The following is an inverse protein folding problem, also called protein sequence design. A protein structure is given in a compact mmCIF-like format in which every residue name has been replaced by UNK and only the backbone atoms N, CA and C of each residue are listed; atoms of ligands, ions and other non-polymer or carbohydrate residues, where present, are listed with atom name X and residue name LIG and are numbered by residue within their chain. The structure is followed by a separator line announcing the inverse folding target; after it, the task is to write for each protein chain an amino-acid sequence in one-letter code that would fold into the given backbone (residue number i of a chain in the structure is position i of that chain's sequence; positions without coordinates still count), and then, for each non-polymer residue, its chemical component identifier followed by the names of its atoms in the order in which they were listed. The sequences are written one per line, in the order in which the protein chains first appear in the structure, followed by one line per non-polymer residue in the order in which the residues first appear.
data_IF_382098963512
#
_entry.id   IF_382098963512
#
_cell.length_a   1.000
_cell.length_b   1.000
_cell.length_c   1.000
_cell.angle_alpha   90.00
_cell.angle_beta   90.00
_cell.angle_gamma   90.00
#
_symmetry.space_group_name_H-M   'P 1'
#
loop_
_entity.id
_entity.type
_entity.pdbx_description
1 polymer ?
#
# COMPACT_ATOMS: atom_id res chain seq x y z
N UNK A 1 -0.71 -16.31 -15.49
CA UNK A 1 -1.44 -15.09 -16.38
C UNK A 1 0.27 -13.95 -16.68
N UNK A 2 -0.33 -13.05 -17.53
CA UNK A 2 -0.05 -11.86 -17.49
C UNK A 2 0.12 -10.81 -16.77
N UNK A 3 0.28 -10.12 -16.03
CA UNK A 3 0.03 -9.41 -14.71
C UNK A 3 0.89 -8.11 -14.87
N UNK A 4 0.43 -6.84 -15.15
CA UNK A 4 1.04 -5.22 -14.65
C UNK A 4 1.07 -4.86 -13.35
N UNK A 5 2.33 -4.71 -13.15
CA UNK A 5 2.48 -4.24 -11.14
C UNK A 5 3.00 -2.88 -11.47
N UNK A 6 1.88 -1.87 -11.38
CA UNK A 6 2.36 -0.69 -10.93
C UNK A 6 2.91 -0.07 -9.56
N UNK A 7 3.98 0.58 -9.60
CA UNK A 7 4.53 0.67 -8.15
C UNK A 7 5.43 -0.54 -7.93
N UNK A 8 6.26 -1.27 -8.90
CA UNK A 8 6.75 -2.70 -9.07
C UNK A 8 8.00 -2.39 -7.66
N UNK A 9 8.47 -1.12 -7.71
CA UNK A 9 9.76 -0.53 -6.61
C UNK A 9 9.69 -0.04 -5.31
N UNK A 10 8.03 -0.01 -5.23
CA UNK A 10 7.93 -0.12 -3.88
C UNK A 10 7.78 -0.73 -3.06
N UNK A 11 7.11 -0.77 -1.46
CA UNK A 11 7.06 -1.72 -0.72
C UNK A 11 6.08 -2.79 -1.14
N UNK A 12 4.78 -2.54 -1.09
CA UNK A 12 4.05 -3.64 -1.69
C UNK A 12 4.09 -4.45 -3.30
N UNK A 13 4.26 -3.51 -3.75
CA UNK A 13 4.06 -3.78 -5.43
C UNK A 13 5.71 -4.80 -5.63
N UNK A 14 6.65 -4.42 -4.88
CA UNK A 14 8.19 -5.78 -5.09
C UNK A 14 7.86 -6.57 -4.34
N UNK A 15 7.33 -6.52 -3.48
CA UNK A 15 6.45 -7.48 -2.32
C UNK A 15 5.33 -9.02 -3.10
N UNK A 16 4.60 -8.19 -3.78
CA UNK A 16 3.65 -9.07 -4.78
C UNK A 16 4.45 -9.76 -5.94
N UNK A 17 5.24 -8.90 -6.37
CA UNK A 17 5.95 -9.15 -7.59
C UNK A 17 6.56 -10.43 -7.33
N UNK A 18 7.44 -10.45 -6.45
CA UNK A 18 7.89 -11.62 -6.09
C UNK A 18 7.13 -12.65 -5.96
N UNK A 19 6.09 -12.90 -5.19
CA UNK A 19 5.17 -13.88 -4.50
C UNK A 19 3.97 -14.05 -6.70
N UNK A 20 4.27 -13.30 -7.07
CA UNK A 20 3.51 -13.43 -8.65
C UNK A 20 4.43 -14.45 -9.35
N UNK A 21 5.96 -13.83 -9.52
CA UNK A 21 7.20 -14.71 -10.16
C UNK A 21 7.21 -15.87 -9.63
N UNK A 22 7.30 -16.39 -8.41
CA UNK A 22 7.72 -17.15 -7.67
C UNK A 22 6.42 -18.32 -8.03
N UNK A 23 4.93 -17.94 -8.25
CA UNK A 23 4.01 -18.55 -8.71
C UNK A 23 3.94 -19.25 -9.98
N UNK A 24 4.92 -18.44 -11.07
CA UNK A 24 4.93 -18.57 -12.40
C UNK A 24 4.37 -17.56 -13.04
N UNK A 25 3.52 -16.54 -12.91
CA UNK A 25 3.42 -15.66 -13.46
C UNK A 25 4.17 -14.65 -14.60
N UNK A 26 3.77 -14.41 -15.04
CA UNK A 26 4.40 -13.18 -16.06
C UNK A 26 4.23 -11.25 -15.35
N UNK A 27 5.13 -11.01 -15.13
CA UNK A 27 5.27 -9.86 -14.34
C UNK A 27 6.04 -8.47 -15.39
N UNK A 28 4.73 -7.55 -15.99
CA UNK A 28 5.49 -6.30 -16.14
C UNK A 28 5.44 -5.29 -15.09
N UNK A 29 6.36 -5.02 -14.64
CA UNK A 29 6.73 -4.27 -13.44
C UNK A 29 6.65 -2.40 -14.22
N UNK A 30 5.73 -1.60 -13.62
CA UNK A 30 6.48 0.28 -13.76
C UNK A 30 6.61 0.80 -12.53
N UNK A 31 7.73 1.31 -12.68
CA UNK A 31 7.93 2.27 -11.49
C UNK A 31 9.22 3.60 -12.09
N UNK A 32 8.36 4.54 -11.25
CA UNK A 32 9.33 6.11 -11.86
C UNK A 32 10.81 6.24 -11.05
N UNK A 33 10.98 5.62 -10.03
CA UNK A 33 11.79 5.20 -8.97
C UNK A 33 12.29 6.62 -7.97
N UNK A 34 11.01 7.25 -8.37
CA UNK A 34 11.13 8.56 -7.31
C UNK A 34 12.07 8.76 -6.44
N UNK A 35 12.44 9.75 -6.26
CA UNK A 35 13.39 10.10 -4.99
C UNK A 35 12.67 10.81 -3.89
N UNK A 36 11.05 10.65 -3.25
CA UNK A 36 10.72 11.04 -2.27
C UNK A 36 10.84 10.40 -0.67
N UNK A 37 11.47 8.87 -1.12
CA UNK A 37 12.43 8.28 -0.39
C UNK A 37 13.94 7.66 -0.81
N UNK A 38 14.66 7.13 -0.06
CA UNK A 38 16.14 6.02 -0.25
C UNK A 38 15.56 5.57 -1.70
N UNK A 39 16.36 6.32 -2.82
CA UNK A 39 16.22 5.13 -4.34
C UNK A 39 16.66 4.23 -4.25
N UNK A 40 18.11 3.79 -3.51
CA UNK A 40 18.86 2.97 -3.13
C UNK A 40 17.72 1.43 -2.56
N UNK A 41 16.83 1.90 -1.67
CA UNK A 41 16.02 0.64 -0.96
C UNK A 41 14.95 0.39 -2.63
N UNK A 42 14.59 1.43 -3.15
CA UNK A 42 14.15 0.69 -4.36
C UNK A 42 14.52 0.10 -5.39
N UNK A 43 15.92 0.23 -5.66
CA UNK A 43 16.87 -0.86 -6.52
C UNK A 43 17.13 -1.54 -6.04
N UNK A 44 17.08 -2.05 -4.65
CA UNK A 44 17.72 -3.32 -3.69
C UNK A 44 15.88 -4.26 -3.94
N UNK A 45 15.38 -3.55 -4.23
CA UNK A 45 14.05 -3.92 -4.13
C UNK A 45 13.42 -5.18 -5.76
N UNK A 46 14.05 -4.32 -6.20
CA UNK A 46 14.24 -4.34 -8.25
C UNK A 46 15.28 -5.61 -8.21
N UNK A 47 16.10 -5.48 -7.32
CA UNK A 47 17.56 -6.35 -7.35
C UNK A 47 17.27 -7.72 -7.02
N UNK A 48 16.25 -8.02 -6.44
CA UNK A 48 15.05 -9.14 -6.05
C UNK A 48 14.51 -9.98 -7.16
N UNK A 49 14.05 -9.16 -8.08
CA UNK A 49 12.70 -9.25 -9.08
C UNK A 49 13.89 -9.52 -10.40
N UNK A 50 14.87 -8.69 -10.97
CA UNK A 50 14.89 -8.98 -11.88
C UNK A 50 15.86 -10.66 -12.07
N UNK A 51 16.64 -11.07 -11.58
CA UNK A 51 16.64 -12.75 -11.64
C UNK A 51 15.84 -13.24 -12.72
N UNK A 52 14.33 -13.08 -12.34
CA UNK A 52 13.42 -14.27 -12.83
C UNK A 52 12.95 -13.83 -14.36
N UNK A 53 13.17 -14.67 -15.31
CA UNK A 53 13.09 -14.46 -16.44
C UNK A 53 12.08 -13.96 -17.05
N UNK A 54 10.82 -14.43 -16.40
CA UNK A 54 9.14 -13.91 -16.37
C UNK A 54 9.15 -12.70 -15.81
N UNK A 55 10.07 -11.92 -15.57
CA UNK A 55 9.83 -10.19 -14.88
C UNK A 55 10.37 -9.58 -16.11
N UNK A 56 9.77 -8.38 -16.16
CA UNK A 56 9.81 -7.33 -17.27
C UNK A 56 9.61 -5.95 -16.17
N UNK A 57 10.92 -4.95 -16.69
CA UNK A 57 10.55 -3.86 -15.74
C UNK A 57 10.61 -3.00 -16.60
N UNK A 58 10.18 -1.61 -16.47
CA UNK A 58 9.70 -0.22 -17.53
C UNK A 58 10.12 0.42 -16.71
N UNK A 59 11.12 1.71 -16.39
CA UNK A 59 11.24 2.62 -15.76
C UNK A 59 10.03 3.89 -16.15
N UNK A 60 9.20 4.08 -15.72
CA UNK A 60 8.67 5.51 -16.63
C UNK A 60 7.36 5.99 -15.33
N UNK A 61 6.80 7.14 -15.42
CA UNK A 61 6.32 7.36 -14.56
C UNK A 61 4.49 7.00 -15.45
N UNK A 62 3.73 6.97 -14.89
CA UNK A 62 2.34 6.42 -14.84
C UNK A 62 1.71 7.73 -15.31
N UNK A 63 1.87 8.54 -15.12
CA UNK A 63 0.95 10.04 -15.52
C UNK A 63 1.90 9.93 -17.32
N UNK A 64 2.37 9.35 -17.80
CA UNK A 64 3.14 9.62 -18.68
C UNK A 64 2.53 8.89 -19.97
N UNK A 65 1.21 9.26 -20.65
CA UNK A 65 0.45 8.35 -21.31
C UNK A 65 1.15 7.58 -22.88
N UNK A 66 1.93 8.42 -22.85
CA UNK A 66 3.11 8.28 -24.33
C UNK A 66 3.61 6.94 -24.13
N UNK A 67 4.48 6.88 -22.87
CA UNK A 67 5.02 5.52 -22.46
C UNK A 67 3.86 4.93 -21.95
N UNK A 68 3.14 4.51 -21.61
CA UNK A 68 1.52 3.85 -20.76
C UNK A 68 1.36 3.27 -21.93
N UNK A 69 0.85 4.19 -22.56
CA UNK A 69 -0.26 3.61 -23.69
C UNK A 69 0.11 2.48 -25.05
N UNK A 70 1.40 2.92 -25.50
CA UNK A 70 2.15 1.69 -26.19
C UNK A 70 2.56 0.44 -25.52
N UNK A 71 2.69 0.15 -23.79
CA UNK A 71 2.57 -0.50 -22.79
C UNK A 71 1.43 -1.97 -23.60
N UNK A 72 0.29 -1.26 -23.02
CA UNK A 72 -0.69 -1.68 -23.05
C UNK A 72 -0.86 -2.41 -24.45
N UNK A 73 -0.80 -1.64 -25.67
CA UNK A 73 -1.06 -1.85 -26.71
C UNK A 73 -0.32 -3.03 -27.15
N UNK A 74 1.13 -3.32 -26.94
CA UNK A 74 2.14 -4.59 -27.03
C UNK A 74 1.75 -5.81 -25.96
N UNK A 75 1.46 -5.71 -24.56
CA UNK A 75 1.85 -6.81 -23.56
C UNK A 75 0.23 -7.65 -23.26
N UNK A 76 -0.87 -6.98 -23.71
CA UNK A 76 -2.30 -7.58 -23.40
C UNK A 76 -2.66 -8.19 -22.26
N UNK A 77 -2.40 -7.62 -21.18
CA UNK A 77 -2.57 -7.50 -19.51
C UNK A 77 -3.88 -8.61 -19.27
N UNK A 78 -3.97 -9.91 -18.43
CA UNK A 78 -4.92 -10.23 -18.20
C UNK A 78 -5.55 -9.17 -16.57
N UNK A 79 -4.55 -9.03 -16.05
CA UNK A 79 -4.90 -8.43 -15.04
C UNK A 79 -3.93 -7.34 -14.76
N UNK A 80 -4.22 -6.15 -14.16
CA UNK A 80 -3.39 -4.93 -13.61
C UNK A 80 -3.90 -4.60 -11.98
N UNK A 81 -2.50 -4.95 -11.36
CA UNK A 81 -2.52 -4.62 -10.02
C UNK A 81 -1.74 -3.02 -9.77
N UNK A 82 -2.55 -2.06 -9.67
CA UNK A 82 -2.59 -0.42 -9.42
C UNK A 82 -1.44 -0.30 -7.94
N UNK A 83 -0.78 -0.16 -7.86
CA UNK A 83 0.08 0.23 -6.54
C UNK A 83 1.03 1.64 -6.61
N UNK A 84 1.11 2.18 -7.80
CA UNK A 84 1.90 3.42 -8.17
C UNK A 84 1.10 4.60 -7.45
N UNK A 85 1.81 5.17 -6.62
CA UNK A 85 0.73 6.72 -6.27
C UNK A 85 2.12 7.56 -5.30
N UNK A 86 1.71 8.95 -5.29
CA UNK A 86 2.05 9.46 -3.94
C UNK A 86 1.32 8.99 -3.24
N UNK A 87 1.89 8.46 -2.04
CA UNK A 87 1.79 8.00 -0.76
C UNK A 87 2.00 8.94 0.47
N UNK A 88 1.41 9.06 1.16
CA UNK A 88 1.84 9.86 2.77
C UNK A 88 0.88 11.03 2.67
N UNK A 89 -0.13 10.97 3.91
CA UNK A 89 -1.00 12.31 4.19
C UNK A 89 -0.04 13.69 4.51
N UNK A 90 0.91 13.47 5.32
CA UNK A 90 1.72 14.74 5.67
C UNK A 90 2.13 15.42 4.56
N UNK A 91 2.93 14.88 3.57
CA UNK A 91 3.81 14.99 2.50
C UNK A 91 2.56 15.83 1.30
N UNK A 92 1.52 15.43 1.68
CA UNK A 92 0.26 15.92 0.67
C UNK A 92 0.10 17.25 0.92
N UNK A 93 0.10 17.71 2.15
CA UNK A 93 0.09 19.13 3.15
C UNK A 93 0.83 20.19 2.14
N UNK A 94 2.39 19.89 1.97
CA UNK A 94 3.37 20.46 1.73
C UNK A 94 3.98 20.25 0.05
N UNK A 95 3.44 19.36 -0.43
CA UNK A 95 3.57 18.71 -2.00
C UNK A 95 2.26 18.66 -2.71
N UNK A 96 1.22 19.22 -2.62
CA UNK A 96 0.37 18.63 -2.94
C UNK A 96 -0.02 18.08 -4.67
N UNK A 97 0.71 19.43 -5.48
CA UNK A 97 0.71 18.81 -7.09
C UNK A 97 1.26 17.43 -7.36
N UNK A 98 2.27 16.86 -6.85
CA UNK A 98 2.83 15.52 -7.22
C UNK A 98 1.23 14.69 -6.73
N UNK A 99 0.63 14.83 -5.77
CA UNK A 99 -0.63 14.04 -5.68
C UNK A 99 -1.73 13.97 -6.82
N UNK A 100 -1.89 15.08 -7.36
CA UNK A 100 -2.97 14.79 -8.47
C UNK A 100 -2.07 14.60 -9.50
N UNK A 101 -0.96 15.09 -10.03
CA UNK A 101 -0.18 14.27 -11.09
C UNK A 101 -0.10 12.63 -10.95
N UNK A 102 0.42 12.50 -10.08
CA UNK A 102 0.16 10.26 -9.84
C UNK A 102 -0.99 10.36 -9.73
N UNK A 103 -1.73 10.26 -8.60
CA UNK A 103 -2.88 9.80 -8.21
C UNK A 103 -3.97 9.95 -8.94
N UNK A 104 -4.09 11.13 -10.14
CA UNK A 104 -5.58 11.61 -10.55
C UNK A 104 -5.26 11.45 -11.62
N UNK A 105 -3.81 11.85 -12.60
CA UNK A 105 -3.33 11.69 -13.99
C UNK A 105 -3.32 10.11 -14.29
N UNK A 106 -2.07 10.09 -13.60
CA UNK A 106 -1.67 8.44 -13.72
C UNK A 106 -2.61 7.54 -13.39
N UNK A 107 -3.52 7.13 -12.30
CA UNK A 107 -4.91 6.15 -12.25
C UNK A 107 -5.73 6.15 -13.54
N UNK A 108 -5.48 7.95 -13.92
CA UNK A 108 -6.76 7.95 -14.97
C UNK A 108 -5.65 7.00 -16.61
N UNK A 109 -4.85 7.95 -16.57
CA UNK A 109 -3.67 6.85 -17.69
C UNK A 109 -3.88 5.43 -17.61
N UNK A 110 -3.88 4.79 -16.81
CA UNK A 110 -4.13 3.45 -16.04
C UNK A 110 -5.12 2.40 -16.45
N UNK A 111 -6.36 3.50 -16.22
CA UNK A 111 -8.23 3.09 -16.45
C UNK A 111 -8.19 3.16 -17.92
N UNK A 112 -7.65 4.18 -18.58
CA UNK A 112 -7.35 4.24 -20.33
C UNK A 112 -6.80 3.30 -20.94
N UNK A 113 -5.87 3.09 -20.73
CA UNK A 113 -5.10 1.72 -20.54
C UNK A 113 -5.80 0.04 -20.83
N UNK A 114 -6.64 0.10 -19.42
CA UNK A 114 -7.58 -1.06 -19.38
C UNK A 114 -8.56 -1.19 -19.98
N UNK A 115 -9.30 -0.12 -20.11
CA UNK A 115 -10.39 -0.37 -21.25
C UNK A 115 -9.93 -0.26 -22.18
N UNK A 116 -9.26 0.12 -23.16
CA UNK A 116 -8.63 0.00 -24.29
C UNK A 116 -8.41 -1.32 -24.47
N UNK A 117 -7.69 -1.98 -24.19
CA UNK A 117 -7.16 -3.46 -24.21
C UNK A 117 -7.97 -4.60 -23.67
N UNK A 118 -9.27 -4.17 -23.16
CA UNK A 118 -10.34 -5.07 -22.33
C UNK A 118 -9.30 -5.80 -21.18
N UNK A 119 -9.32 -5.29 -20.43
CA UNK A 119 -8.36 -5.97 -18.93
C UNK A 119 -9.44 -6.30 -18.32
N UNK A 120 -8.99 -8.03 -18.03
CA UNK A 120 -10.10 -8.61 -17.31
C UNK A 120 -10.58 -8.06 -15.62
N UNK A 121 -9.29 -7.50 -15.45
CA UNK A 121 -9.63 -7.17 -14.07
C UNK A 121 -8.62 -6.22 -13.55
N UNK A 122 -9.41 -4.96 -12.87
CA UNK A 122 -8.15 -3.79 -12.15
C UNK A 122 -8.36 -3.80 -10.84
N UNK A 123 -7.37 -4.63 -10.30
CA UNK A 123 -6.79 -4.19 -8.58
C UNK A 123 -6.57 -3.01 -8.19
N UNK A 124 -6.91 -2.01 -7.71
CA UNK A 124 -6.01 -0.82 -7.41
C UNK A 124 -6.13 -0.33 -6.07
N UNK A 125 -4.59 0.15 -5.56
CA UNK A 125 -5.02 0.67 -3.99
C UNK A 125 -5.65 1.68 -3.59
N UNK A 126 -6.73 1.18 -2.84
CA UNK A 126 -7.33 2.50 -1.96
C UNK A 126 -6.66 2.94 -0.56
N UNK A 127 -7.16 3.30 0.29
CA UNK A 127 -6.79 3.81 1.36
C UNK A 127 -7.30 3.75 2.69
N UNK A 128 -6.84 3.03 3.79
CA UNK A 128 -8.24 3.88 5.06
C UNK A 128 -7.87 5.32 5.38
N UNK A 129 -7.27 6.05 5.11
CA UNK A 129 -7.22 7.64 5.21
C UNK A 129 -8.47 8.20 4.17
N UNK A 130 -9.60 7.52 3.44
CA UNK A 130 -10.63 8.01 2.83
C UNK A 130 -11.77 7.88 4.39
N UNK A 131 -11.43 7.56 5.04
CA UNK A 131 -12.43 7.38 6.09
C UNK A 131 -12.22 8.75 6.95
N UNK A 132 -11.03 9.57 6.86
CA UNK A 132 -11.20 10.31 7.07
C UNK A 132 -12.06 11.37 8.72
N UNK A 133 -12.64 11.73 8.88
CA UNK A 133 -13.34 12.31 10.16
C UNK A 133 -14.33 11.27 10.91
N UNK A 134 -14.44 9.96 9.92
CA UNK A 134 -15.24 8.86 10.88
C UNK A 134 -14.66 8.84 11.93
N UNK A 135 -15.78 8.32 12.81
CA UNK A 135 -15.53 8.12 14.37
C UNK A 135 -16.30 6.61 14.67
N UNK A 136 -17.02 6.33 14.07
CA UNK A 136 -17.38 4.48 13.82
C UNK A 136 -16.59 3.82 13.70
N UNK A 137 -16.12 2.34 14.88
CA UNK A 137 -14.97 1.83 14.84
C UNK A 137 -15.86 0.26 14.86
N UNK A 138 -15.27 -1.02 13.97
CA UNK A 138 -14.53 -0.88 13.22
C UNK A 138 -15.20 -0.04 11.78
N UNK A 139 -14.16 0.57 10.79
CA UNK A 139 -14.55 1.33 9.40
C UNK A 139 -14.80 -0.23 8.74
N UNK A 140 -15.93 0.42 8.21
CA UNK A 140 -16.55 -0.67 7.38
C UNK A 140 -16.79 0.24 5.79
N UNK A 141 -16.61 -0.90 4.69
CA UNK A 141 -16.67 -0.41 3.56
C UNK A 141 -17.92 0.40 3.00
N UNK A 142 -19.43 0.29 3.78
CA UNK A 142 -20.40 0.78 3.51
C UNK A 142 -20.56 2.61 4.19
N UNK A 143 -19.50 2.39 5.40
CA UNK A 143 -19.56 4.23 5.79
C UNK A 143 -19.01 4.91 5.05
N UNK A 144 -19.87 6.23 4.95
CA UNK A 144 -19.70 7.30 4.03
C UNK A 144 -18.08 7.87 4.57
N UNK A 145 -17.75 8.24 3.33
CA UNK A 145 -16.02 8.34 3.43
C UNK A 145 -15.89 9.88 1.93
N UNK A 146 -17.26 10.79 2.08
CA UNK A 146 -17.30 11.77 1.63
C UNK A 146 -16.62 13.47 1.88
N UNK A 147 -15.91 12.68 3.39
CA UNK A 147 -14.97 14.27 4.39
C UNK A 147 -14.01 13.49 4.93
N UNK A 148 -13.19 13.44 3.52
CA UNK A 148 -11.49 12.99 3.93
C UNK A 148 -10.79 14.31 4.23
N UNK A 149 -10.09 14.11 5.57
CA UNK A 149 -9.07 15.25 5.78
C UNK A 149 -7.70 15.45 5.70
N UNK A 150 -7.24 14.82 4.17
CA UNK A 150 -5.73 15.56 3.37
C UNK A 150 -6.29 15.50 2.27
N UNK A 151 -5.36 15.94 1.82
CA UNK A 151 -5.07 16.05 -0.42
C UNK A 151 -5.25 14.22 -0.96
N UNK A 152 -4.08 13.75 0.28
CA UNK A 152 -3.87 12.54 -0.02
C UNK A 152 -5.43 11.26 0.18
N UNK A 153 -5.99 11.67 0.97
CA UNK A 153 -7.15 11.13 1.13
C UNK A 153 -8.60 11.19 0.06
N UNK A 154 -8.43 12.52 -0.18
CA UNK A 154 -9.40 12.86 -1.08
C UNK A 154 -8.77 12.12 -2.35
N UNK A 155 -7.68 12.45 -2.98
CA UNK A 155 -7.04 11.70 -4.33
C UNK A 155 -6.94 10.16 -4.11
N UNK A 156 -7.89 9.30 -3.04
CA UNK A 156 -8.19 7.91 -3.34
C UNK A 156 -9.51 7.61 -3.52
N UNK A 157 -9.90 8.31 -2.16
CA UNK A 157 -11.36 8.52 -2.74
C UNK A 157 -12.03 8.94 -4.25
N UNK A 158 -11.30 9.70 -5.22
CA UNK A 158 -11.41 10.24 -6.27
C UNK A 158 -11.25 8.86 -7.30
N UNK A 159 -9.90 8.07 -7.06
CA UNK A 159 -9.44 6.78 -7.36
C UNK A 159 -10.63 5.93 -7.59
N UNK A 160 -11.68 5.70 -6.04
CA UNK A 160 -12.69 5.06 -6.17
C UNK A 160 -13.75 5.26 -6.95
N UNK A 161 -14.22 6.65 -7.17
CA UNK A 161 -15.18 7.45 -7.85
C UNK A 161 -14.80 6.75 -9.62
N UNK A 162 -13.53 7.24 -10.05
CA UNK A 162 -12.96 7.09 -11.24
C UNK A 162 -12.83 5.50 -11.54
N UNK A 163 -12.53 4.75 -10.53
CA UNK A 163 -13.06 2.90 -10.84
C UNK A 163 -14.48 3.05 -11.22
N UNK A 164 -15.14 3.28 -10.35
CA UNK A 164 -16.41 3.32 -10.47
C UNK A 164 -17.44 3.32 -11.65
N UNK A 165 -17.25 4.76 -12.03
CA UNK A 165 -17.23 5.20 -13.76
C UNK A 165 -16.88 4.39 -14.66
N UNK A 166 -15.97 4.30 -14.48
CA UNK A 166 -15.46 3.25 -15.56
C UNK A 166 -15.64 1.75 -15.82
N UNK A 167 -15.92 1.63 -14.84
CA UNK A 167 -16.79 -0.35 -14.48
C UNK A 167 -18.47 0.03 -14.93
N UNK A 168 -19.38 1.07 -14.51
CA UNK A 168 -20.48 1.30 -15.09
C UNK A 168 -20.14 1.52 -16.36
N UNK A 169 -19.33 2.28 -17.18
CA UNK A 169 -19.72 2.97 -18.30
C UNK A 169 -18.80 1.93 -19.46
N UNK A 170 -17.93 1.23 -18.99
CA UNK A 170 -17.37 0.24 -20.14
C UNK A 170 -17.17 -0.95 -19.53
N UNK A 171 -17.73 -1.35 -18.38
CA UNK A 171 -17.65 -2.85 -18.05
C UNK A 171 -16.52 -3.26 -17.48
N UNK A 172 -15.70 -2.60 -17.06
CA UNK A 172 -14.17 -2.99 -16.50
C UNK A 172 -14.66 -3.13 -15.38
N UNK A 173 -14.22 -4.58 -14.89
CA UNK A 173 -14.05 -5.00 -13.55
C UNK A 173 -12.76 -4.54 -12.92
N UNK A 174 -13.65 -3.64 -11.42
CA UNK A 174 -12.59 -3.00 -10.71
C UNK A 174 -12.69 -3.85 -9.28
N UNK A 175 -11.28 -4.01 -8.30
CA UNK A 175 -11.78 -4.00 -7.00
C UNK A 175 -10.65 -2.91 -6.00
N UNK A 176 -11.36 -2.41 -5.72
CA UNK A 176 -10.70 -1.14 -4.68
C UNK A 176 -9.82 -2.05 -3.73
N UNK A 177 -9.07 -1.82 -3.03
CA UNK A 177 -8.26 -2.01 -1.52
C UNK A 177 -8.00 -1.28 -0.49
N UNK A 178 -8.77 -0.88 -0.12
CA UNK A 178 -8.44 0.18 1.15
C UNK A 178 -7.59 -0.46 1.96
N UNK A 179 -6.21 -0.42 1.70
CA UNK A 179 -4.94 -0.43 3.15
C UNK A 179 -5.02 0.57 3.90
N UNK A 180 -5.03 -0.42 5.24
CA UNK A 180 -5.07 0.06 6.45
C UNK A 180 -3.04 -0.20 6.47
N UNK A 181 -2.93 -0.01 8.21
CA UNK A 181 -1.36 0.41 8.24
C UNK A 181 -0.29 -1.52 7.58
N UNK A 182 0.48 -0.70 6.55
CA UNK A 182 1.38 -2.21 6.07
C UNK A 182 2.37 -1.92 6.67
N UNK A 183 3.09 -2.88 7.35
CA UNK A 183 4.33 -2.77 7.74
C UNK A 183 4.78 -4.05 7.14
N UNK A 184 6.70 -4.31 7.65
CA UNK A 184 7.39 -5.69 7.35
C UNK A 184 8.41 -5.02 6.92
N UNK A 185 9.43 -6.25 6.12
CA UNK A 185 10.64 -6.07 5.65
C UNK A 185 10.55 -5.39 3.79
N UNK A 186 11.59 -4.76 4.16
CA UNK A 186 11.40 -3.80 2.51
C UNK A 186 10.31 -2.81 2.73
N UNK A 187 10.03 -2.00 4.40
CA UNK A 187 9.23 -1.59 4.65
C UNK A 187 9.40 0.04 3.96
N UNK A 188 8.62 0.72 3.98
CA UNK A 188 8.45 2.37 3.77
C UNK A 188 9.33 2.92 4.79
N UNK A 189 10.61 3.94 4.48
CA UNK A 189 11.54 4.61 5.51
C UNK A 189 10.57 5.94 6.37
N UNK A 190 9.21 6.11 5.46
CA UNK A 190 8.92 7.47 6.10
C UNK A 190 7.65 6.96 6.97
N UNK A 191 7.51 5.74 7.27
CA UNK A 191 6.81 5.17 8.14
C UNK A 191 6.93 4.58 9.57
N UNK A 192 6.34 5.07 10.54
CA UNK A 192 6.50 4.80 12.14
C UNK A 192 7.79 3.70 12.49
N UNK A 193 7.50 2.59 11.82
CA UNK A 193 8.19 1.39 11.87
C UNK A 193 9.64 1.98 11.64
N UNK A 194 10.08 2.11 10.86
CA UNK A 194 11.28 2.17 10.01
C UNK A 194 11.71 3.59 10.92
N UNK A 195 10.98 4.59 11.05
CA UNK A 195 11.52 5.32 11.67
C UNK A 195 11.78 5.67 13.06
N UNK A 196 10.73 4.80 14.01
CA UNK A 196 11.42 4.48 15.09
C UNK A 196 12.73 3.66 15.06
N UNK A 197 12.50 2.19 14.52
CA UNK A 197 13.72 1.60 14.43
C UNK A 197 14.87 2.17 13.91
N UNK A 198 14.86 3.49 13.31
CA UNK A 198 16.52 4.05 12.72
C UNK A 198 16.98 4.70 14.58
N UNK A 199 15.77 5.39 14.53
CA UNK A 199 15.97 6.46 16.00
C UNK A 199 16.28 5.69 17.14
N UNK A 200 15.57 4.86 17.63
CA UNK A 200 16.32 4.14 18.54
C UNK A 200 17.44 3.29 19.09
N UNK A 201 17.83 2.49 17.74
CA UNK A 201 19.44 2.13 16.85
C UNK A 201 20.49 3.34 17.11
N UNK A 202 20.08 4.66 16.83
CA UNK A 202 21.06 5.49 16.90
C UNK A 202 20.77 6.50 18.26
N UNK A 203 20.11 6.01 19.32
CA UNK A 203 19.80 6.51 20.65
C UNK A 203 18.97 7.94 20.45
N UNK A 204 18.40 7.79 19.63
CA UNK A 204 17.84 9.84 19.43
C UNK A 204 16.12 9.26 19.88
N UNK A 205 15.65 10.25 20.44
CA UNK A 205 14.55 10.06 20.70
C UNK A 205 13.38 9.43 19.57
N UNK A 206 11.93 9.04 19.84
CA UNK A 206 10.74 9.02 18.90
C UNK A 206 9.36 10.10 19.37
N UNK A 207 9.29 10.65 18.52
CA UNK A 207 8.32 11.15 18.61
C UNK A 207 6.75 10.63 18.80
N UNK A 208 6.07 10.39 19.69
CA UNK A 208 4.80 9.63 19.70
C UNK A 208 3.89 10.96 20.10
N UNK A 209 3.31 10.80 18.58
CA UNK A 209 2.29 12.15 18.95
C UNK A 209 0.83 11.40 19.54
N UNK A 210 -0.39 12.58 19.54
CA UNK A 210 -0.89 12.20 20.51
C UNK A 210 -1.00 11.68 22.33
N UNK A 211 0.50 12.01 22.44
CA UNK A 211 1.02 11.16 23.67
C UNK A 211 1.17 10.11 23.89
N UNK A 212 1.04 9.40 22.49
CA UNK A 212 1.33 7.39 22.26
C UNK A 212 -0.29 7.26 22.38
N UNK A 213 -1.08 8.28 22.11
CA UNK A 213 -2.01 7.12 22.13
C UNK A 213 -3.08 7.45 21.42
N UNK A 214 -2.58 6.37 20.49
CA UNK A 214 -3.13 6.13 19.39
C UNK A 214 -3.36 4.53 18.72
N UNK A 215 -4.28 3.91 18.36
CA UNK A 215 -4.49 2.22 18.20
C UNK A 215 -4.18 2.09 16.56
N UNK A 216 -3.60 1.46 15.94
CA UNK A 216 -3.65 1.16 14.65
C UNK A 216 -3.99 -0.55 14.01
N UNK A 217 -4.62 -0.53 13.47
CA UNK A 217 -5.27 -1.80 12.43
C UNK A 217 -3.12 -2.29 11.81
N UNK A 218 -2.08 -2.44 12.39
CA UNK A 218 -1.01 -3.23 11.95
C UNK A 218 -0.78 -4.33 11.17
N UNK A 219 -0.75 -4.28 9.60
CA UNK A 219 -0.99 -5.59 9.06
C UNK A 219 0.14 -6.22 8.46
N UNK A 220 0.55 -7.08 8.79
CA UNK A 220 2.09 -7.51 8.08
C UNK A 220 2.37 -7.53 6.71
N UNK A 221 3.05 -7.43 6.24
CA UNK A 221 3.60 -7.32 4.27
C UNK A 221 2.98 -9.09 3.33
N UNK A 222 3.62 -10.12 4.34
CA UNK A 222 2.90 -11.26 3.87
C UNK A 222 1.28 -11.47 3.46
N UNK A 223 0.52 -10.98 4.61
CA UNK A 223 -0.60 -11.18 4.87
C UNK A 223 -1.46 -9.92 4.06
N UNK A 224 -1.05 -8.68 3.61
CA UNK A 224 -1.32 -8.20 2.91
C UNK A 224 -1.53 -8.56 1.38
N UNK A 225 -0.12 -9.23 0.78
CA UNK A 225 0.29 -9.39 -0.26
C UNK A 225 -0.26 -11.20 -0.56
N UNK A 226 -0.86 -11.99 0.48
CA UNK A 226 -1.57 -13.21 0.33
C UNK A 226 -3.07 -12.58 0.20
N UNK A 227 -3.71 -11.66 0.27
CA UNK A 227 -5.13 -11.14 0.73
C UNK A 227 -5.15 -10.40 -1.12
N UNK A 228 -4.25 -9.39 -1.72
CA UNK A 228 -4.25 -9.09 -2.78
C UNK A 228 -4.26 -10.34 -3.48
N UNK A 229 -3.30 -11.51 -3.66
CA UNK A 229 -3.02 -12.48 -4.30
C UNK A 229 -4.78 -13.18 -4.82
N UNK A 230 -5.33 -13.61 -3.17
CA UNK A 230 -6.47 -13.57 -3.61
C UNK A 230 -7.40 -12.89 -4.17
N UNK A 231 -7.72 -12.10 -4.52
CA UNK A 231 -8.47 -10.57 -5.06
C UNK A 231 -8.33 -11.00 -6.30
N UNK A 232 -6.66 -11.10 -7.09
CA UNK A 232 -6.22 -11.85 -8.52
C UNK A 232 -6.50 -12.51 -8.71
N UNK A 233 -6.43 -13.78 -8.27
CA UNK A 233 -7.36 -15.19 -8.13
C UNK A 233 -8.63 -15.78 -8.83
N UNK A 234 -9.40 -15.02 -7.81
CA UNK A 234 -10.74 -15.15 -8.02
C UNK A 234 -11.45 -14.11 -8.93
N UNK A 235 -12.31 -14.52 -9.97
CA UNK A 235 -13.21 -13.32 -10.92
C UNK A 235 -13.74 -12.35 -9.54
N UNK A 236 -14.03 -11.29 -10.23
CA UNK A 236 -14.49 -10.44 -9.16
C UNK A 236 -15.98 -10.64 -9.45
N UNK A 237 -16.40 -10.46 -7.79
CA UNK A 237 -17.99 -11.37 -7.76
C UNK A 237 -18.99 -10.18 -8.48
N UNK A 238 -18.71 -8.92 -8.31
CA UNK A 238 -18.74 -7.82 -9.08
C UNK A 238 -18.58 -6.96 -9.82
N UNK A 239 -18.98 -5.70 -10.86
CA UNK A 239 -18.07 -5.39 -11.80
C UNK A 239 -17.56 -3.74 -10.85
N UNK A 240 -17.79 -3.56 -9.85
CA UNK A 240 -17.70 -2.52 -9.11
C UNK A 240 -17.43 -2.58 -7.30
N UNK A 241 -16.25 -3.05 -6.79
CA UNK A 241 -16.58 -3.69 -5.51
C UNK A 241 -15.16 -2.90 -5.13
N UNK A 242 -15.33 -2.71 -3.83
CA UNK A 242 -14.44 -2.35 -2.47
C UNK A 242 -14.13 -2.75 -1.25
N UNK A 243 -13.07 -3.06 -1.17
CA UNK A 243 -12.74 -4.02 0.26
C UNK A 243 -11.78 -3.33 1.13
N UNK A 244 -11.97 -3.20 2.80
CA UNK A 244 -10.83 -3.27 3.21
C UNK A 244 -9.80 -4.72 3.34
N UNK A 245 -8.75 -4.15 3.81
CA UNK A 245 -7.46 -4.93 3.64
C UNK A 245 -6.61 -4.07 5.27
N UNK A 246 -6.65 -5.56 5.68
CA UNK A 246 -6.11 -5.14 7.19
C UNK A 246 -5.90 -6.40 8.20
N UNK A 247 -5.30 -6.18 9.21
CA UNK A 247 -5.52 -6.96 10.32
C UNK A 247 -6.66 -7.37 11.11
N UNK A 248 -7.83 -6.67 11.09
CA UNK A 248 -8.67 -6.63 12.59
C UNK A 248 -8.68 -6.43 13.62
N UNK A 249 -7.24 -6.44 14.19
CA UNK A 249 -6.99 -6.22 15.29
C UNK A 249 -6.04 -5.21 15.87
N UNK A 250 -6.41 -3.92 16.04
CA UNK A 250 -5.83 -2.79 16.12
C UNK A 250 -5.18 -3.18 17.86
N UNK A 251 -3.85 -2.53 17.61
CA UNK A 251 -2.52 -2.29 18.46
C UNK A 251 -2.36 -0.82 18.94
N UNK A 252 -2.07 -0.86 19.85
CA UNK A 252 -1.83 0.52 20.52
C UNK A 252 -0.04 0.72 20.33
N UNK A 253 -0.31 1.88 20.14
CA UNK A 253 1.22 1.92 19.08
C UNK A 253 2.23 1.91 20.43
N UNK A 254 1.82 2.15 21.56
CA UNK A 254 2.64 1.96 23.09
C UNK A 254 3.50 0.14 22.91
N UNK A 255 2.49 -0.11 22.51
CA UNK A 255 2.47 -1.94 22.55
C UNK A 255 3.66 -2.30 21.42
N UNK A 256 3.69 -1.65 20.35
CA UNK A 256 4.62 -1.43 19.14
C UNK A 256 5.58 -1.09 19.47
N UNK A 257 5.51 -0.01 19.87
CA UNK A 257 7.23 0.25 20.50
C UNK A 257 7.92 -0.36 21.30
N UNK A 258 7.47 -1.39 22.23
CA UNK A 258 7.82 -2.10 23.28
C UNK A 258 8.31 -3.32 22.22
N UNK A 259 7.28 -3.92 21.88
CA UNK A 259 7.63 -5.02 20.88
C UNK A 259 8.99 -4.49 20.01
N UNK A 260 9.03 -3.59 19.16
CA UNK A 260 10.48 -3.18 18.65
C UNK A 260 11.20 -2.72 19.86
N UNK A 261 11.56 -2.33 20.79
CA UNK A 261 12.71 -2.49 22.19
C UNK A 261 12.90 -3.78 22.28
N UNK A 262 12.11 -4.69 22.64
CA UNK A 262 12.30 -6.10 22.86
C UNK A 262 13.04 -6.38 21.33
N UNK A 263 13.27 -6.65 20.35
CA UNK A 263 13.68 -7.20 19.71
C UNK A 263 14.88 -6.34 19.07
N UNK A 264 15.12 -5.13 19.27
CA UNK A 264 16.12 -4.24 19.04
C UNK A 264 17.33 -4.53 20.38
N UNK A 265 16.74 -4.50 21.21
CA UNK A 265 17.22 -5.00 22.54
C UNK A 265 18.08 -3.39 23.13
N UNK A 266 17.14 -2.80 23.01
CA UNK A 266 17.34 -1.04 23.50
C UNK A 266 16.23 -0.58 24.02
N UNK A 267 15.92 0.61 24.90
CA UNK A 267 15.01 1.01 24.94
C UNK A 267 14.69 2.66 24.29
N UNK A 268 13.65 2.81 24.07
CA UNK A 268 12.96 3.92 23.07
C UNK A 268 13.14 5.34 24.45
N UNK A 269 13.59 6.16 23.77
CA UNK A 269 13.95 7.56 24.17
C UNK A 269 12.23 8.25 23.52
N UNK A 270 11.31 8.17 24.48
CA UNK A 270 10.05 8.81 24.05
C UNK A 270 9.97 10.06 24.43
N UNK A 271 9.55 11.05 22.92
CA UNK A 271 8.87 12.29 22.87
C UNK A 271 7.35 12.36 22.92
N UNK A 272 7.29 12.86 23.79
CA UNK A 272 5.28 13.03 23.93
C UNK A 272 4.73 13.87 23.54
N UNK A 273 4.17 14.09 22.28
CA UNK A 273 3.83 15.42 21.74
C UNK A 273 2.40 15.43 21.35
N UNK A 274 1.65 16.25 20.96
CA UNK A 274 0.30 17.07 21.00
C UNK A 274 0.04 16.13 19.68
N UNK A 275 -1.73 15.62 19.29
CA UNK A 275 -1.71 14.95 17.91
C UNK A 275 -1.41 16.14 17.16
N UNK A 276 -1.13 15.41 15.63
CA UNK A 276 -0.73 16.35 14.79
C UNK A 276 -1.77 16.52 13.65
N UNK A 277 -2.04 17.17 13.11
CA UNK A 277 -2.96 17.85 11.90
C UNK A 277 -2.95 16.97 11.09
N UNK A 278 -4.05 16.54 10.47
CA UNK A 278 -4.41 15.39 9.89
C UNK A 278 -4.55 13.92 10.16
N UNK A 279 -4.03 13.52 11.49
CA UNK A 279 -3.97 12.15 12.04
C UNK A 279 -5.54 12.00 12.33
N UNK A 280 -5.97 11.02 12.84
CA UNK A 280 -6.85 10.07 13.18
C UNK A 280 -6.43 9.45 14.65
N UNK A 281 -7.05 9.29 15.67
CA UNK A 281 -7.02 8.30 16.70
C UNK A 281 -6.69 6.98 16.25
N UNK A 282 -7.60 6.42 16.22
CA UNK A 282 -7.88 5.07 15.83
C UNK A 282 -7.84 4.50 14.13
N UNK A 283 -7.40 3.53 13.82
CA UNK A 283 -7.69 2.64 12.54
C UNK A 283 -7.96 1.46 13.19
N UNK A 284 -9.21 0.63 12.43
CA UNK A 284 -9.52 -0.79 12.72
C UNK A 284 -10.37 -1.17 11.77
N UNK A 285 -9.81 -1.95 10.77
CA UNK A 285 -10.66 -2.32 9.61
C UNK A 285 -11.55 -3.33 10.29
N UNK A 286 -12.65 -3.04 9.24
CA UNK A 286 -13.82 -4.52 9.33
C UNK A 286 -13.10 -5.06 7.73
N UNK A 287 -13.01 -6.14 7.50
CA UNK A 287 -12.29 -6.94 6.72
C UNK A 287 -13.20 -8.35 6.53
N UNK A 288 -14.61 -8.40 7.27
CA UNK A 288 -15.13 -9.36 6.86
C UNK A 288 -15.70 -9.62 5.57
N UNK A 289 -15.83 -8.62 4.73
CA UNK A 289 -16.34 -9.27 3.23
C UNK A 289 -15.54 -9.55 2.47
N UNK A 290 -13.59 -8.75 2.74
CA UNK A 290 -12.78 -9.44 2.26
C UNK A 290 -12.26 -11.05 2.53
N UNK A 291 -12.79 -11.81 4.02
CA UNK A 291 -12.82 -12.94 4.70
C UNK A 291 -13.50 -13.79 3.91
N UNK A 292 -15.07 -13.45 3.58
CA UNK A 292 -16.28 -14.31 3.61
C UNK A 292 -16.01 -14.45 1.29
N UNK A 293 -15.39 -13.39 0.90
CA UNK A 293 -15.59 -13.44 -0.66
C UNK A 293 -13.98 -13.96 -1.16
N UNK A 294 -12.97 -13.84 -0.43
CA UNK A 294 -12.14 -14.21 -0.81
C UNK A 294 -11.11 -15.33 -0.10
N UNK A 295 -11.33 -15.71 1.58
CA UNK A 295 -10.83 -16.64 2.08
C UNK A 295 -9.85 -15.93 2.75
N UNK A 296 -9.92 -14.78 3.06
CA UNK A 296 -8.41 -14.10 3.47
C UNK A 296 -8.67 -14.13 5.16
N UNK A 297 -7.24 -14.70 5.55
CA UNK A 297 -7.34 -14.89 6.73
C UNK A 297 -5.81 -14.06 7.01
N UNK A 298 -5.39 -12.71 8.03
CA UNK A 298 -4.32 -12.48 8.41
C UNK A 298 -3.96 -13.20 9.70
N UNK A 299 -3.01 -13.75 9.34
CA UNK A 299 -2.05 -14.93 10.36
C UNK A 299 -0.72 -14.35 11.41
N UNK A 300 -0.03 -13.38 10.76
CA UNK A 300 1.16 -12.53 11.36
C UNK A 300 0.82 -12.11 12.54
N UNK A 301 1.27 -12.62 13.78
CA UNK A 301 1.09 -11.59 15.11
C UNK A 301 2.05 -10.34 15.14
N UNK A 302 1.43 -8.98 15.82
CA UNK A 302 2.62 -8.14 16.03
C UNK A 302 3.99 -8.97 16.43
N UNK A 303 4.53 -9.54 17.25
CA UNK A 303 5.15 -10.03 17.69
C UNK A 303 6.06 -10.57 16.41
N UNK A 304 5.49 -11.48 16.01
CA UNK A 304 5.99 -12.24 14.80
C UNK A 304 6.58 -11.24 13.49
N UNK A 305 6.13 -10.45 13.88
CA UNK A 305 6.36 -9.53 12.21
C UNK A 305 7.05 -8.80 12.28
N UNK A 306 7.04 -7.93 13.58
CA UNK A 306 8.06 -7.30 14.45
C UNK A 306 9.19 -7.87 14.19
N UNK A 307 9.43 -8.91 14.83
CA UNK A 307 10.72 -9.74 14.52
C UNK A 307 11.47 -9.92 13.10
N UNK A 308 10.39 -10.18 12.37
CA UNK A 308 11.20 -10.23 10.94
C UNK A 308 11.45 -9.20 10.31
N UNK A 309 10.67 -8.04 11.13
CA UNK A 309 11.18 -6.77 10.08
C UNK A 309 12.19 -5.82 11.02
N UNK A 310 12.45 -6.30 11.90
CA UNK A 310 13.95 -5.60 12.98
C UNK A 310 14.84 -7.10 12.64
N UNK A 311 15.17 -8.32 11.99
CA UNK A 311 16.07 -8.65 11.74
C UNK A 311 16.76 -8.57 10.43
N UNK A 312 15.51 -8.55 9.33
CA UNK A 312 15.57 -7.66 7.94
C UNK A 312 16.38 -6.32 8.23
N UNK A 313 16.21 -5.74 9.14
CA UNK A 313 16.49 -4.06 9.19
C UNK A 313 18.05 -3.88 9.46
N UNK A 314 18.07 -4.96 10.57
CA UNK A 314 19.81 -5.21 10.92
C UNK A 314 20.55 -5.56 10.13
N UNK A 315 19.93 -6.61 8.94
CA UNK A 315 21.25 -7.35 8.25
C UNK A 315 21.43 -6.17 7.00
N UNK A 316 20.31 -5.50 6.66
CA UNK A 316 20.45 -4.40 5.41
C UNK A 316 20.90 -3.31 5.77
N UNK A 317 20.75 -2.67 6.72
CA UNK A 317 21.38 -1.63 7.46
C UNK A 317 22.37 -1.49 8.20
N UNK A 318 22.67 -2.30 9.23
CA UNK A 318 23.62 -2.16 10.13
C UNK A 318 25.21 -2.94 10.05
N UNK A 319 24.68 -4.38 9.98
CA UNK A 319 25.84 -5.51 8.85
C UNK A 319 25.87 -4.83 7.61
#
# INVERSE_FOLDING_TARGET
MKILVTGAAGFIGAALSLRLLERGDDVVGVDNLNDYYDVNLKKARLARLLPHKNFTFLECDIANNEAIAPLFAKEKFQCVVHLAAQAGVRYSITNPHVYAQSNLVGFLTILEGCRQQNVEHLVYASSSSVYGANTKLPFSTSDNVDHPVSLYAATKKANELMAHSYSHLYGLSTTGLRFFTVYGEWGRPDMSPFIFTRQILANKPIDLFNYGNHRRDFTYIDDIVEGVLRVIDKSPIEKYQIYNIGNSQPEELLTFVETLEKYLGKTAIKNLLPMQAGDVQDTYADVSELMRDFDYFPKTSLDVGVEKFVNWYKTFYVN
#
